data_IF_072603242958
#
_entry.id   IF_072603242958
#
_cell.length_a   1.000
_cell.length_b   1.000
_cell.length_c   1.000
_cell.angle_alpha   90.00
_cell.angle_beta   90.00
_cell.angle_gamma   90.00
#
_symmetry.space_group_name_H-M   'P 1'
#
loop_
_entity.id
_entity.type
_entity.pdbx_description
1 polymer ?
#
# COMPACT_ATOMS: atom_id res chain seq x y z
N UNK A 1 -10.09 -11.43 11.27
CA UNK A 1 -9.89 -11.87 9.42
C UNK A 1 -8.13 -11.26 9.21
N UNK A 2 -7.31 -11.10 10.16
CA UNK A 2 -6.18 -10.76 9.70
C UNK A 2 -5.32 -11.76 9.98
N UNK A 3 -5.41 -12.58 10.51
CA UNK A 3 -4.68 -13.89 10.69
C UNK A 3 -4.94 -15.28 9.68
N UNK A 4 -6.52 -15.16 9.10
CA UNK A 4 -6.40 -15.71 7.60
C UNK A 4 -5.23 -15.26 6.57
N UNK A 5 -5.49 -14.06 6.53
CA UNK A 5 -5.27 -13.15 5.35
C UNK A 5 -3.70 -13.71 5.71
N UNK A 6 -3.05 -13.40 6.87
CA UNK A 6 -1.79 -13.48 6.83
C UNK A 6 -1.18 -15.11 7.00
N UNK A 7 -1.92 -15.94 6.90
CA UNK A 7 -1.35 -17.28 7.03
C UNK A 7 -1.84 -17.60 4.97
N UNK A 8 -2.59 -17.54 4.61
CA UNK A 8 -2.59 -17.28 3.13
C UNK A 8 -1.63 -16.62 1.99
N UNK A 9 -1.43 -15.80 2.90
CA UNK A 9 0.05 -15.07 2.27
C UNK A 9 1.23 -15.73 2.33
N UNK A 10 1.59 -16.30 3.19
CA UNK A 10 2.72 -17.07 3.99
C UNK A 10 2.70 -18.22 3.24
N UNK A 11 1.35 -18.93 2.91
CA UNK A 11 1.62 -20.35 2.12
C UNK A 11 1.75 -20.03 1.05
N UNK A 12 1.55 -19.29 -0.08
CA UNK A 12 1.90 -18.17 -0.98
C UNK A 12 3.46 -17.56 -1.46
N UNK A 13 4.21 -17.16 -0.46
CA UNK A 13 5.64 -16.99 -0.51
C UNK A 13 5.44 -15.83 -0.19
N UNK A 14 4.45 -14.86 0.57
CA UNK A 14 4.35 -13.28 0.80
C UNK A 14 4.40 -13.70 2.33
N UNK A 15 5.50 -12.95 2.38
CA UNK A 15 6.00 -12.75 4.39
C UNK A 15 4.64 -11.60 4.67
N UNK A 16 4.89 -11.62 6.06
CA UNK A 16 3.83 -10.65 6.76
C UNK A 16 4.15 -9.14 6.54
N UNK A 17 5.13 -8.63 6.44
CA UNK A 17 5.84 -7.76 6.54
C UNK A 17 5.29 -6.71 4.80
N UNK A 18 5.53 -7.90 4.19
CA UNK A 18 5.43 -7.50 3.08
C UNK A 18 3.74 -7.38 2.28
N UNK A 19 2.93 -8.28 3.04
CA UNK A 19 1.94 -8.28 2.55
C UNK A 19 0.96 -6.83 3.66
N UNK A 20 1.46 -6.49 4.75
CA UNK A 20 1.57 -5.22 5.33
C UNK A 20 1.47 -4.08 4.57
N UNK A 21 2.71 -3.89 3.87
CA UNK A 21 3.49 -2.79 3.09
C UNK A 21 3.21 -2.66 1.47
N UNK A 22 2.42 -3.75 0.80
CA UNK A 22 2.07 -3.81 -0.25
C UNK A 22 1.30 -2.75 -0.78
N UNK A 23 0.94 -2.07 -0.36
CA UNK A 23 0.14 -0.49 -0.73
C UNK A 23 1.47 0.42 -1.38
N UNK A 24 2.59 0.43 -0.93
CA UNK A 24 3.40 1.34 -1.55
C UNK A 24 4.09 0.54 -2.72
N UNK A 25 4.14 -0.66 -2.45
CA UNK A 25 4.37 -1.29 -4.35
C UNK A 25 3.38 -0.94 -5.15
N UNK A 26 2.36 -0.59 -4.89
CA UNK A 26 1.07 -0.60 -5.77
C UNK A 26 0.75 0.86 -5.89
N UNK A 27 1.02 1.78 -4.92
CA UNK A 27 1.07 2.92 -5.32
C UNK A 27 2.57 3.61 -6.58
N UNK A 28 3.63 2.83 -6.12
CA UNK A 28 5.17 2.97 -7.35
C UNK A 28 4.54 2.71 -8.69
N UNK A 29 3.53 1.34 -8.91
CA UNK A 29 3.25 0.61 -9.84
C UNK A 29 2.11 1.68 -10.72
N UNK A 30 1.28 2.12 -9.99
CA UNK A 30 0.16 3.08 -10.42
C UNK A 30 1.00 4.10 -11.45
N UNK A 31 2.33 4.95 -10.27
CA UNK A 31 2.58 6.19 -10.55
C UNK A 31 3.90 6.27 -11.18
N UNK A 32 4.01 4.83 -11.99
CA UNK A 32 5.44 4.81 -12.67
C UNK A 32 5.89 6.08 -14.27
N UNK A 33 4.80 6.70 -14.82
CA UNK A 33 5.23 7.37 -15.76
C UNK A 33 5.26 8.95 -14.81
N UNK A 34 5.53 9.11 -13.30
CA UNK A 34 6.18 10.35 -12.47
C UNK A 34 7.33 10.01 -11.89
N UNK A 35 7.75 10.75 -11.22
CA UNK A 35 9.19 10.76 -10.15
C UNK A 35 8.24 11.06 -9.10
N UNK A 36 8.52 9.44 -8.13
CA UNK A 36 7.77 9.31 -6.98
C UNK A 36 8.78 9.77 -5.58
N UNK A 37 8.65 10.18 -4.80
CA UNK A 37 10.05 10.74 -3.58
C UNK A 37 9.20 10.19 -2.66
N UNK A 38 10.37 9.96 -1.56
CA UNK A 38 9.54 9.76 0.18
C UNK A 38 8.63 10.55 0.72
N UNK A 39 8.39 12.11 0.01
CA UNK A 39 7.93 12.78 0.57
C UNK A 39 6.23 12.39 0.13
N UNK A 40 6.14 11.87 -1.17
CA UNK A 40 5.15 11.73 -1.75
C UNK A 40 4.30 10.50 -0.91
N UNK A 41 5.06 9.10 -0.64
CA UNK A 41 4.34 8.38 -0.06
C UNK A 41 4.13 8.93 1.46
N UNK A 42 4.76 9.50 1.79
CA UNK A 42 4.43 10.37 3.32
C UNK A 42 2.99 10.82 3.27
N UNK A 43 2.65 11.88 2.09
CA UNK A 43 1.45 12.65 2.18
C UNK A 43 0.29 11.49 1.11
N UNK A 44 0.30 10.22 0.56
CA UNK A 44 -0.62 9.74 -0.05
C UNK A 44 -1.05 8.69 1.30
N UNK A 45 0.14 7.69 2.18
CA UNK A 45 -0.50 7.55 3.15
C UNK A 45 -0.81 7.95 4.56
N UNK A 46 -0.35 9.24 4.12
CA UNK A 46 -0.57 9.70 5.83
C UNK A 46 0.02 8.78 7.14
N UNK A 47 1.24 8.68 7.05
CA UNK A 47 2.18 7.71 7.49
C UNK A 47 3.65 8.79 7.76
N UNK A 48 3.86 8.76 9.36
CA UNK A 48 4.83 9.60 9.60
C UNK A 48 6.39 9.36 9.02
N UNK A 49 6.83 10.14 8.65
CA UNK A 49 8.16 10.35 7.82
C UNK A 49 9.59 9.30 8.25
N UNK A 50 9.31 8.65 9.29
CA UNK A 50 10.56 8.21 10.43
C UNK A 50 9.95 6.27 10.16
N UNK A 51 8.45 6.27 10.15
CA UNK A 51 7.95 4.68 9.12
C UNK A 51 8.25 4.60 7.79
N UNK A 52 8.18 5.66 7.34
CA UNK A 52 7.91 5.55 5.90
C UNK A 52 9.74 5.25 5.82
N UNK A 53 10.71 5.92 6.20
CA UNK A 53 11.91 5.76 5.94
C UNK A 53 12.47 4.26 6.35
N UNK A 54 11.69 3.41 7.39
CA UNK A 54 11.88 2.27 7.68
C UNK A 54 11.44 1.45 6.92
N UNK A 55 9.86 1.26 6.32
CA UNK A 55 9.55 0.83 5.50
C UNK A 55 10.40 0.62 4.10
N UNK A 56 10.64 1.93 3.18
CA UNK A 56 11.57 1.95 2.00
C UNK A 56 12.87 1.37 2.55
N UNK A 57 13.81 1.25 3.53
CA UNK A 57 14.60 0.95 3.72
C UNK A 57 14.94 -0.65 3.31
N UNK A 58 13.77 -1.43 4.17
CA UNK A 58 13.94 -2.51 3.81
C UNK A 58 13.15 -2.98 3.07
N UNK A 59 12.30 -2.10 1.75
CA UNK A 59 12.02 -3.18 0.53
C UNK A 59 13.68 -2.70 -0.09
N UNK A 60 14.02 -1.73 0.09
CA UNK A 60 15.61 -1.63 -1.32
C UNK A 60 16.45 -2.47 -0.32
N UNK A 61 16.91 -2.68 0.56
CA UNK A 61 17.32 -4.47 1.06
C UNK A 61 16.80 -5.43 0.48
N UNK A 62 15.42 -5.69 0.32
CA UNK A 62 14.97 -6.94 -0.39
C UNK A 62 14.99 -6.64 -0.92
N UNK A 63 15.36 -5.87 -2.33
CA UNK A 63 15.37 -5.50 -3.83
C UNK A 63 14.04 -4.97 -4.63
N UNK A 64 13.44 -4.68 -3.92
CA UNK A 64 11.81 -4.34 -4.53
C UNK A 64 11.58 -3.20 -5.07
N UNK A 65 12.55 -2.22 -4.53
CA UNK A 65 13.02 -1.14 -5.07
C UNK A 65 14.27 -0.76 -5.00
N UNK A 66 14.38 0.33 -5.87
CA UNK A 66 15.73 0.70 -5.47
C UNK A 66 15.50 2.77 -5.82
N UNK A 67 16.68 3.42 -5.07
CA UNK A 67 16.86 4.74 -5.49
C UNK A 67 17.29 5.55 -6.42
N UNK A 68 16.94 6.61 -7.19
CA UNK A 68 17.61 7.08 -8.18
C UNK A 68 17.79 8.50 -8.06
N UNK A 69 18.73 8.99 -8.43
CA UNK A 69 19.08 10.47 -8.79
C UNK A 69 18.52 11.03 -9.96
N UNK A 70 17.99 12.32 -9.88
CA UNK A 70 17.40 12.74 -10.75
C UNK A 70 17.88 14.10 -11.22
N UNK A 71 18.48 14.93 -12.28
CA UNK A 71 19.11 15.57 -12.68
C UNK A 71 18.51 17.32 -12.50
N UNK A 72 17.64 17.23 -12.09
CA UNK A 72 16.67 18.73 -11.65
C UNK A 72 17.22 18.72 -10.29
N UNK A 73 17.79 18.13 -9.38
CA UNK A 73 17.97 18.19 -8.16
C UNK A 73 18.97 16.69 -7.26
N UNK A 74 19.88 17.10 -7.50
CA UNK A 74 20.98 16.62 -6.80
C UNK A 74 20.68 15.74 -5.19
N UNK A 75 19.77 16.46 -4.64
CA UNK A 75 19.54 16.08 -3.16
C UNK A 75 18.34 15.03 -3.06
N UNK A 76 17.83 15.44 -4.04
CA UNK A 76 16.20 13.95 -4.29
C UNK A 76 16.64 12.71 -4.93
N UNK A 77 16.24 11.96 -4.37
CA UNK A 77 16.12 10.58 -5.20
C UNK A 77 14.96 9.92 -4.95
N UNK A 78 14.23 9.64 -6.11
CA UNK A 78 13.75 9.15 -6.76
C UNK A 78 12.93 7.69 -6.41
N UNK A 79 11.94 6.89 -6.20
CA UNK A 79 11.77 5.38 -5.82
C UNK A 79 11.45 5.21 -7.24
N UNK A 80 12.27 3.92 -7.42
CA UNK A 80 11.71 3.00 -8.51
C UNK A 80 11.33 1.70 -8.14
N UNK A 81 10.62 0.89 -8.63
CA UNK A 81 9.66 0.05 -8.12
C UNK A 81 10.67 -1.13 -9.47
N UNK A 82 11.29 -2.41 -8.41
CA UNK A 82 12.34 -3.43 -9.20
C UNK A 82 11.29 -4.22 -10.15
N UNK A 83 11.76 -5.40 -11.03
CA UNK A 83 11.04 -6.44 -11.10
C UNK A 83 10.37 -7.02 -10.47
N UNK A 84 11.50 -7.30 -9.59
CA UNK A 84 11.22 -8.29 -8.13
C UNK A 84 10.15 -7.50 -7.50
N UNK A 85 10.14 -6.44 -7.21
CA UNK A 85 9.03 -5.83 -6.49
C UNK A 85 7.56 -5.54 -7.36
N UNK A 86 7.66 -5.25 -8.23
CA UNK A 86 6.73 -5.90 -9.24
C UNK A 86 5.96 -7.36 -9.57
N UNK A 87 6.57 -8.05 -9.67
CA UNK A 87 6.61 -9.30 -8.88
C UNK A 87 5.87 -9.57 -8.18
N UNK A 88 6.01 -9.12 -7.10
CA UNK A 88 5.47 -9.18 -5.15
C UNK A 88 4.37 -8.93 -5.62
N UNK A 89 4.36 -7.71 -6.00
CA UNK A 89 3.03 -6.51 -6.12
C UNK A 89 1.47 -7.29 -7.04
N UNK A 90 2.35 -7.82 -7.99
CA UNK A 90 1.23 -8.47 -8.72
C UNK A 90 0.44 -9.90 -8.12
N UNK A 91 1.63 -10.74 -7.18
CA UNK A 91 1.31 -11.65 -6.52
C UNK A 91 0.08 -11.44 -5.19
N UNK A 92 0.62 -10.24 -4.31
CA UNK A 92 -0.11 -10.06 -3.33
C UNK A 92 -1.30 -9.20 -4.15
N UNK A 93 -1.41 -8.56 -5.08
CA UNK A 93 -3.16 -8.19 -5.76
C UNK A 93 -3.89 -9.42 -6.16
N UNK A 94 -3.27 -9.98 -6.63
CA UNK A 94 -4.17 -11.68 -7.04
C UNK A 94 -4.49 -12.32 -5.72
N UNK A 95 -4.01 -12.03 -4.94
CA UNK A 95 -4.19 -13.29 -3.18
C UNK A 95 -5.18 -12.33 -2.65
N UNK A 96 -5.36 -10.93 -2.85
CA UNK A 96 -6.52 -9.89 -2.44
C UNK A 96 -7.50 -10.15 -2.91
N UNK A 97 -7.52 -9.86 -4.17
CA UNK A 97 -8.64 -9.73 -4.69
C UNK A 97 -9.47 -11.52 -4.55
N UNK A 98 -8.78 -11.86 -4.63
CA UNK A 98 -9.30 -13.70 -4.23
C UNK A 98 -9.90 -13.95 -3.02
N UNK A 99 -9.18 -13.43 -1.94
CA UNK A 99 -9.79 -12.82 -0.66
C UNK A 99 -11.34 -11.67 -0.35
N UNK A 100 -10.85 -10.90 -1.67
CA UNK A 100 -12.14 -9.99 -1.63
C UNK A 100 -13.29 -10.68 -2.03
N UNK A 101 -13.19 -11.69 -2.93
CA UNK A 101 -14.39 -12.36 -3.95
C UNK A 101 -15.06 -13.29 -2.39
N UNK A 102 -14.05 -14.19 -2.08
CA UNK A 102 -14.47 -15.05 -0.91
C UNK A 102 -15.21 -14.25 -0.22
N UNK A 103 -14.69 -12.94 0.51
CA UNK A 103 -15.08 -12.37 1.75
C UNK A 103 -17.03 -11.44 1.58
N UNK A 104 -16.83 -11.70 0.08
CA UNK A 104 -18.13 -11.05 -0.41
C UNK A 104 -19.41 -12.16 -0.56
N UNK A 105 -18.79 -13.15 -0.62
CA UNK A 105 -19.56 -14.04 -1.24
C UNK A 105 -20.98 -14.32 -0.60
N UNK A 106 -21.98 -14.37 -1.09
CA UNK A 106 -23.15 -14.34 -0.88
C UNK A 106 -23.95 -12.94 -0.53
N UNK A 107 -23.21 -11.95 -0.61
CA UNK A 107 -23.59 -10.61 0.16
C UNK A 107 -24.54 -9.86 -1.56
N UNK A 108 -25.67 -9.28 -0.97
CA UNK A 108 -26.11 -8.58 -2.55
C UNK A 108 -25.41 -7.58 -2.56
N UNK A 109 -25.46 -7.11 -4.01
CA UNK A 109 -24.71 -5.86 -4.18
C UNK A 109 -25.11 -4.78 -3.69
N UNK A 110 -26.48 -4.18 -3.41
CA UNK A 110 -27.45 -3.64 -2.76
C UNK A 110 -26.17 -3.30 -1.12
N UNK A 111 -26.20 -4.33 -0.43
CA UNK A 111 -26.02 -4.38 0.37
C UNK A 111 -24.68 -3.80 1.05
N UNK A 112 -23.34 -4.32 0.29
CA UNK A 112 -22.31 -3.96 -0.15
C UNK A 112 -22.32 -2.26 -0.78
N UNK A 113 -23.10 -1.58 -1.57
CA UNK A 113 -22.60 -0.61 -1.99
C UNK A 113 -23.34 0.46 0.01
N UNK A 114 -24.40 -0.01 0.25
CA UNK A 114 -24.66 0.80 1.91
C UNK A 114 -23.70 0.05 2.40
N UNK A 115 -23.27 -0.86 2.54
CA UNK A 115 -21.95 -0.91 3.92
C UNK A 115 -21.09 0.05 3.25
N UNK A 116 -20.39 0.25 2.11
CA UNK A 116 -18.90 1.17 1.30
C UNK A 116 -19.61 2.46 1.72
N UNK A 117 -20.87 2.97 1.77
CA UNK A 117 -21.53 4.30 1.73
C UNK A 117 -21.41 4.82 3.25
N UNK A 118 -21.73 3.73 4.01
CA UNK A 118 -21.95 3.99 5.77
C UNK A 118 -20.84 4.40 5.94
N UNK A 119 -19.47 2.98 5.33
CA UNK A 119 -18.26 3.65 5.93
C UNK A 119 -17.53 4.92 5.57
N UNK A 120 -18.02 5.27 4.63
CA UNK A 120 -17.20 6.90 3.82
C UNK A 120 -17.91 7.63 4.66
N UNK A 121 -18.95 7.91 5.52
CA UNK A 121 -19.27 8.45 6.34
C UNK A 121 -18.65 8.76 7.41
N UNK A 122 -18.91 7.21 7.86
CA UNK A 122 -17.95 7.19 9.07
C UNK A 122 -16.52 7.66 9.18
N UNK A 123 -15.88 7.55 8.36
CA UNK A 123 -14.43 8.01 8.40
C UNK A 123 -14.58 9.58 8.07
N UNK A 124 -15.48 10.00 7.49
CA UNK A 124 -15.52 11.56 7.01
C UNK A 124 -16.10 12.06 7.95
N UNK A 125 -17.18 11.66 9.08
CA UNK A 125 -16.78 12.19 10.57
C UNK A 125 -16.04 12.61 11.41
N UNK A 126 -15.25 11.24 11.50
CA UNK A 126 -14.18 11.08 12.22
C UNK A 126 -12.95 11.86 12.25
N UNK A 127 -12.87 11.95 10.75
CA UNK A 127 -11.89 13.07 10.41
C UNK A 127 -12.33 14.27 10.67
N UNK A 128 -13.35 14.97 10.89
CA UNK A 128 -13.81 16.27 10.95
C UNK A 128 -13.77 16.30 12.46
N UNK A 129 -14.13 15.52 13.52
CA UNK A 129 -13.82 15.12 14.61
C UNK A 129 -12.67 15.45 15.29
N UNK A 130 -11.66 14.60 14.87
CA UNK A 130 -10.11 14.91 14.87
C UNK A 130 -9.33 15.55 14.61
N UNK A 131 -9.58 16.29 13.51
CA UNK A 131 -8.73 17.09 12.71
C UNK A 131 -7.99 16.24 11.50
N UNK A 132 -7.08 16.74 11.31
CA UNK A 132 -5.86 16.12 10.43
C UNK A 132 -4.76 15.83 11.59
N UNK A 133 -4.52 14.68 12.03
CA UNK A 133 -3.52 14.47 12.79
C UNK A 133 -2.32 14.27 11.96
N UNK A 134 -1.25 15.36 12.05
CA UNK A 134 0.23 15.34 11.83
C UNK A 134 0.92 14.11 12.42
N UNK A 135 2.15 13.10 11.98
CA UNK A 135 2.93 13.26 13.13
C UNK A 135 4.06 14.05 13.62
#
# INVERSE_FOLDING_TARGET
MSRNLMAAARERGVDELTAMHGWILGYLCRNEDKDIFQKDIEAEFKICRSTVTNILKLREKKGYIRRESVPYDARLKKLVLTDTGRELHEKTKDMIDILEEQTIEGIAKEDLDTFYRVIDQLKSNVKNMLGETSC
#
